data_IF_786206385906
#
_entry.id   IF_786206385906
#
_cell.length_a   1.000
_cell.length_b   1.000
_cell.length_c   1.000
_cell.angle_alpha   90.00
_cell.angle_beta   90.00
_cell.angle_gamma   90.00
#
_symmetry.space_group_name_H-M   'P 1'
#
loop_
_entity.id
_entity.type
_entity.pdbx_description
1 polymer ?
#
# COMPACT_ATOMS: atom_id res chain seq x y z
N UNK A 1 6.50 2.58 -11.45
CA UNK A 1 5.45 1.84 -11.72
C UNK A 1 5.66 1.56 -13.34
N UNK A 2 5.82 1.84 -14.54
CA UNK A 2 6.33 2.05 -15.92
C UNK A 2 6.78 0.90 -15.90
N UNK A 3 8.38 1.28 -15.24
CA UNK A 3 9.69 0.36 -15.66
C UNK A 3 9.24 -0.78 -14.83
N UNK A 4 8.65 -1.37 -13.63
CA UNK A 4 8.73 -2.45 -12.86
C UNK A 4 7.71 -3.29 -13.89
N UNK A 5 6.24 -2.80 -14.41
CA UNK A 5 5.30 -3.27 -15.56
C UNK A 5 6.75 -3.72 -16.90
N UNK A 6 7.28 -2.91 -17.52
CA UNK A 6 7.86 -2.83 -18.28
C UNK A 6 9.27 -4.20 -18.18
N UNK A 7 9.46 -4.71 -17.10
CA UNK A 7 10.26 -6.12 -16.71
C UNK A 7 9.63 -6.95 -16.17
N UNK A 8 8.24 -7.45 -15.85
CA UNK A 8 7.45 -8.26 -15.51
C UNK A 8 7.51 -9.28 -16.33
N UNK A 9 8.09 -10.68 -15.92
CA UNK A 9 8.14 -11.71 -17.32
C UNK A 9 6.94 -12.46 -16.60
N UNK A 10 6.44 -13.35 -17.57
CA UNK A 10 5.28 -14.48 -17.54
C UNK A 10 6.40 -15.79 -17.23
N UNK A 11 7.15 -15.86 -17.46
CA UNK A 11 8.05 -17.00 -17.41
C UNK A 11 7.85 -17.32 -15.31
N UNK A 12 7.67 -18.29 -15.43
CA UNK A 12 7.16 -18.92 -13.67
C UNK A 12 6.34 -18.61 -13.04
N UNK A 13 5.02 -18.18 -14.08
CA UNK A 13 3.59 -17.78 -13.64
C UNK A 13 2.91 -19.25 -13.03
N UNK A 14 3.24 -20.40 -13.00
CA UNK A 14 2.59 -21.63 -12.26
C UNK A 14 3.40 -21.18 -11.00
N UNK A 15 4.22 -20.45 -10.61
CA UNK A 15 4.46 -20.32 -9.04
C UNK A 15 3.86 -18.96 -8.29
N UNK A 16 3.37 -18.44 -9.41
CA UNK A 16 2.33 -17.21 -9.23
C UNK A 16 1.27 -17.60 -8.37
N UNK A 17 0.34 -18.64 -8.05
CA UNK A 17 -0.81 -18.48 -7.61
C UNK A 17 -0.58 -18.17 -5.60
N UNK A 18 0.68 -18.77 -5.18
CA UNK A 18 1.61 -18.57 -3.48
C UNK A 18 1.33 -16.67 -4.06
N UNK A 19 2.27 -16.31 -4.54
CA UNK A 19 2.77 -14.72 -4.49
C UNK A 19 1.32 -13.94 -4.54
N UNK A 20 0.32 -14.60 -5.32
CA UNK A 20 -1.10 -13.45 -5.62
C UNK A 20 -1.76 -14.20 -4.32
N UNK A 21 -1.71 -15.27 -3.40
CA UNK A 21 -2.55 -15.75 -2.25
C UNK A 21 -2.40 -14.68 -1.27
N UNK A 22 -0.36 -14.53 -1.27
CA UNK A 22 0.15 -13.73 -0.27
C UNK A 22 -0.18 -12.31 -0.16
N UNK A 23 -0.23 -11.39 -1.71
CA UNK A 23 -1.05 -10.50 -2.14
C UNK A 23 -2.19 -9.98 -1.38
N UNK A 24 -3.18 -11.23 -1.62
CA UNK A 24 -4.44 -10.90 -1.38
C UNK A 24 -4.53 -10.94 0.18
N UNK A 25 -3.89 -11.59 0.84
CA UNK A 25 -3.96 -11.61 2.60
C UNK A 25 -3.45 -10.43 2.53
N UNK A 26 -2.40 -9.93 2.40
CA UNK A 26 -1.47 -8.95 2.79
C UNK A 26 -2.67 -7.56 2.71
N UNK A 27 -3.05 -7.49 1.84
CA UNK A 27 -4.15 -6.14 0.92
C UNK A 27 -5.28 -6.37 1.85
N UNK A 28 -5.83 -7.40 2.08
CA UNK A 28 -6.84 -7.72 3.37
C UNK A 28 -6.62 -7.22 4.57
N UNK A 29 -5.31 -7.38 5.34
CA UNK A 29 -4.46 -6.79 6.43
C UNK A 29 -4.54 -5.77 6.20
N UNK A 30 -4.17 -5.05 5.01
CA UNK A 30 -3.71 -3.57 5.32
C UNK A 30 -5.53 -2.83 5.66
N UNK A 31 -6.56 -3.53 4.38
CA UNK A 31 -7.70 -2.90 4.46
C UNK A 31 -8.19 -2.84 6.10
N UNK A 32 -8.16 -4.35 6.95
CA UNK A 32 -8.62 -4.03 8.01
C UNK A 32 -8.01 -3.62 9.12
N UNK A 33 -6.74 -3.03 8.88
CA UNK A 33 -6.14 -1.78 9.65
C UNK A 33 -6.33 -0.68 9.19
N UNK A 34 -7.08 -0.37 8.58
CA UNK A 34 -7.88 0.80 7.50
C UNK A 34 -8.85 0.85 8.13
N UNK A 35 -9.78 -0.25 8.35
CA UNK A 35 -11.02 0.38 8.36
C UNK A 35 -11.36 0.54 10.06
N UNK A 36 -10.52 -0.84 11.19
CA UNK A 36 -10.44 -0.51 12.26
C UNK A 36 -9.74 0.84 12.76
N UNK A 37 -8.42 1.61 11.64
CA UNK A 37 -8.51 2.72 12.56
C UNK A 37 -9.14 4.17 12.04
N UNK A 38 -10.02 3.89 10.93
CA UNK A 38 -11.61 4.51 10.38
C UNK A 38 -12.47 4.66 11.46
N UNK A 39 -12.94 3.26 12.02
CA UNK A 39 -13.51 3.13 13.02
C UNK A 39 -12.92 4.11 14.65
N UNK A 40 -11.94 3.77 15.43
CA UNK A 40 -11.49 4.41 16.04
C UNK A 40 -10.62 5.91 16.09
N UNK A 41 -10.99 5.99 15.15
CA UNK A 41 -10.49 7.33 15.11
C UNK A 41 -11.39 8.16 14.93
N UNK A 42 -12.68 7.42 14.42
CA UNK A 42 -14.34 8.30 14.07
C UNK A 42 -14.13 9.28 12.57
N UNK A 43 -13.26 8.66 11.29
CA UNK A 43 -13.09 9.27 10.54
C UNK A 43 -13.62 9.29 9.52
N UNK A 44 -14.57 9.20 8.37
CA UNK A 44 -15.28 9.80 7.32
C UNK A 44 -14.41 7.84 6.61
N UNK A 45 -15.48 7.04 5.71
CA UNK A 45 -14.40 6.19 5.09
C UNK A 45 -14.02 6.64 3.46
N UNK A 46 -14.54 7.83 2.95
CA UNK A 46 -13.48 8.55 2.08
C UNK A 46 -11.96 9.23 2.23
N UNK A 47 -12.30 9.68 3.46
CA UNK A 47 -10.95 9.67 4.19
C UNK A 47 -9.74 8.75 4.34
N UNK A 48 -10.69 7.39 5.00
CA UNK A 48 -9.70 5.84 4.76
C UNK A 48 -9.51 5.71 3.59
N UNK A 49 -10.36 5.77 2.56
CA UNK A 49 -10.47 5.16 1.02
C UNK A 49 -8.75 5.82 0.60
N UNK A 50 -9.00 7.10 0.44
CA UNK A 50 -7.71 7.81 0.31
C UNK A 50 -6.30 7.87 1.43
N UNK A 51 -6.72 7.40 2.27
CA UNK A 51 -5.73 6.91 2.95
C UNK A 51 -4.55 5.38 2.43
N UNK A 52 -5.64 4.94 2.10
CA UNK A 52 -5.49 3.53 1.30
C UNK A 52 -5.02 3.57 0.73
N UNK A 53 -5.61 4.26 -0.74
CA UNK A 53 -5.21 4.90 -1.78
C UNK A 53 -3.80 5.15 -1.66
N UNK A 54 -3.41 5.93 -1.13
CA UNK A 54 -2.07 7.16 -0.94
C UNK A 54 -0.79 5.80 -0.68
N UNK A 55 -1.06 4.90 0.59
CA UNK A 55 -0.40 3.46 1.03
C UNK A 55 -0.08 2.93 -0.08
N UNK A 56 -1.50 2.14 -0.52
CA UNK A 56 -1.19 0.92 -1.84
C UNK A 56 -0.75 1.83 -3.03
N UNK A 57 -1.51 2.37 -3.92
CA UNK A 57 -1.48 2.81 -4.91
C UNK A 57 -0.01 4.11 -4.70
N UNK A 58 0.61 4.37 -4.07
CA UNK A 58 1.64 5.73 -4.02
C UNK A 58 1.50 7.06 -4.65
N UNK A 59 2.30 7.67 -4.84
CA UNK A 59 2.32 8.83 -5.16
C UNK A 59 1.90 9.18 -7.02
N UNK A 60 1.82 8.22 -7.23
CA UNK A 60 1.25 7.69 -9.15
C UNK A 60 -0.42 7.65 -8.95
N UNK A 61 -1.31 7.27 -8.12
CA UNK A 61 -2.34 7.00 -8.09
C UNK A 61 -2.99 8.11 -7.24
N UNK A 62 -2.94 7.78 -5.90
CA UNK A 62 -3.40 8.62 -4.84
C UNK A 62 -3.50 9.82 -4.84
N UNK A 63 -3.19 11.29 -5.65
CA UNK A 63 -3.60 12.39 -5.90
C UNK A 63 -5.08 12.82 -6.98
N UNK A 64 -4.46 11.73 -7.71
CA UNK A 64 -6.15 11.24 -8.78
C UNK A 64 -6.99 10.85 -7.88
N UNK A 65 -7.20 9.96 -7.12
CA UNK A 65 -8.48 9.32 -5.72
C UNK A 65 -8.88 11.02 -5.23
N UNK A 66 -7.63 11.15 -5.30
CA UNK A 66 -7.75 12.71 -4.06
C UNK A 66 -8.54 13.84 -4.99
N UNK A 67 -7.83 13.94 -5.68
CA UNK A 67 -8.66 15.13 -7.30
C UNK A 67 -10.02 14.78 -7.14
N UNK A 68 -10.38 13.73 -7.21
CA UNK A 68 -12.08 13.34 -7.96
C UNK A 68 -12.69 13.76 -6.68
N UNK A 69 -12.24 14.21 -5.25
CA UNK A 69 -13.24 13.92 -4.42
C UNK A 69 -13.00 15.38 -3.57
N UNK A 70 -11.83 16.16 -3.43
CA UNK A 70 -11.75 17.49 -3.04
C UNK A 70 -9.84 17.76 -3.44
N UNK A 71 -9.80 18.44 -4.56
CA UNK A 71 -8.57 18.41 -4.87
C UNK A 71 -7.67 19.31 -3.58
N UNK A 72 -8.52 19.75 -2.82
CA UNK A 72 -7.46 20.86 -1.72
C UNK A 72 -6.30 19.52 -0.90
N UNK A 73 -7.42 17.64 -0.94
CA UNK A 73 -6.43 17.06 -0.80
C UNK A 73 -5.65 16.22 -0.98
N UNK A 74 -4.81 16.69 -2.38
CA UNK A 74 -4.70 16.35 -3.22
C UNK A 74 -3.15 16.46 -2.52
N UNK A 75 -2.31 17.37 -1.90
CA UNK A 75 -1.47 17.78 -1.53
C UNK A 75 -1.02 16.93 -0.29
N UNK A 76 -2.07 16.56 0.49
CA UNK A 76 -2.20 15.74 1.70
C UNK A 76 -2.17 14.05 1.51
N UNK A 77 -2.28 13.92 0.20
CA UNK A 77 -2.45 11.95 -0.27
C UNK A 77 -0.81 12.50 -1.12
N UNK A 78 -0.37 12.76 -1.75
CA UNK A 78 1.11 13.19 -1.99
C UNK A 78 1.77 13.02 -0.83
N UNK A 79 2.08 13.67 0.21
CA UNK A 79 2.43 13.68 1.37
C UNK A 79 2.76 12.26 2.11
N UNK A 80 1.56 12.08 2.73
CA UNK A 80 1.33 10.53 3.16
C UNK A 80 1.56 9.37 2.20
N UNK A 81 1.32 9.60 0.97
CA UNK A 81 2.21 8.58 -0.07
C UNK A 81 3.78 8.65 0.19
N UNK A 82 4.40 9.73 0.26
CA UNK A 82 5.71 10.13 0.43
C UNK A 82 6.38 9.58 1.63
N UNK A 83 5.64 9.49 2.87
CA UNK A 83 5.81 9.10 4.07
C UNK A 83 5.67 7.77 4.50
N UNK A 84 4.66 7.50 4.10
CA UNK A 84 4.45 5.65 3.74
C UNK A 84 5.47 4.80 2.84
N UNK A 85 5.46 5.72 2.24
CA UNK A 85 7.07 5.29 1.25
C UNK A 85 8.68 4.91 2.00
N UNK A 86 8.80 6.12 2.91
CA UNK A 86 9.94 6.61 3.83
C UNK A 86 9.93 5.39 4.32
N UNK A 87 8.58 5.12 5.41
CA UNK A 87 8.75 4.27 6.19
C UNK A 87 8.89 2.42 6.13
N UNK A 88 8.07 2.65 4.81
CA UNK A 88 7.84 1.23 4.13
C UNK A 88 9.08 0.77 3.48
N UNK A 89 9.73 1.06 3.42
CA UNK A 89 11.38 1.01 2.74
C UNK A 89 12.34 0.36 3.99
N UNK A 90 12.17 1.49 5.23
CA UNK A 90 13.18 0.55 6.61
C UNK A 90 12.60 -0.15 7.14
N UNK A 91 10.91 -0.14 7.47
CA UNK A 91 10.01 -1.10 8.09
C UNK A 91 10.15 -2.81 7.11
N UNK A 92 9.87 -2.52 5.73
CA UNK A 92 10.55 -3.38 5.22
C UNK A 92 11.84 -4.60 5.29
N UNK A 93 12.79 -3.62 5.11
CA UNK A 93 13.97 -4.18 6.05
C UNK A 93 14.44 -4.93 7.12
N UNK A 94 13.66 -4.04 8.07
CA UNK A 94 13.02 -4.61 9.33
C UNK A 94 12.69 -5.98 9.70
N UNK A 95 11.36 -6.20 8.68
CA UNK A 95 10.62 -7.09 8.38
C UNK A 95 11.33 -8.76 8.13
N UNK A 96 12.01 -8.09 6.78
CA UNK A 96 13.07 -9.20 6.05
C UNK A 96 14.20 -9.96 7.35
N UNK A 97 14.69 -8.81 7.96
CA UNK A 97 15.58 -9.44 9.32
C UNK A 97 14.98 -10.09 10.21
N UNK A 98 13.62 -9.85 10.35
CA UNK A 98 12.33 -10.58 11.66
C UNK A 98 12.41 -11.77 10.94
N UNK A 99 12.15 -11.42 10.02
CA UNK A 99 11.90 -13.19 9.32
C UNK A 99 12.97 -13.82 9.06
N UNK A 100 14.49 -13.53 9.14
CA UNK A 100 15.44 -14.26 8.89
C UNK A 100 15.83 -14.81 10.06
N UNK A 101 15.66 -14.04 11.13
CA UNK A 101 15.53 -15.07 12.64
C UNK A 101 14.63 -15.88 12.42
N UNK A 102 13.29 -15.91 12.10
CA UNK A 102 12.04 -16.81 12.68
C UNK A 102 12.69 -18.09 11.49
N UNK A 103 13.28 -17.79 10.47
CA UNK A 103 13.47 -18.53 9.34
C UNK A 103 14.62 -19.59 9.67
N UNK A 104 15.68 -19.15 10.30
CA UNK A 104 16.84 -19.64 10.19
C UNK A 104 17.02 -21.16 9.73
#
# INVERSE_FOLDING_TARGET
VASMGARAELAGLARAPWFLAGAFLWISVHGLFCLLGARLLRVDIHLAALASAANIGGAASAPIVAAHHREALVPVAVLMALVGYAAGNYLGLLAAQLCYWVGG
#
